data_IF_293150960517
#
_entry.id   IF_293150960517
#
_cell.length_a   1.000
_cell.length_b   1.000
_cell.length_c   1.000
_cell.angle_alpha   90.00
_cell.angle_beta   90.00
_cell.angle_gamma   90.00
#
_symmetry.space_group_name_H-M   'P 1'
#
loop_
_entity.id
_entity.type
_entity.pdbx_description
1 polymer ?
#
# COMPACT_ATOMS: atom_id res chain seq x y z
N UNK A 1 10.49 -2.12 5.31
CA UNK A 1 10.55 -0.95 5.84
C UNK A 1 11.61 -0.50 6.94
N UNK A 2 12.64 -1.18 7.18
CA UNK A 2 13.90 -1.30 7.73
C UNK A 2 13.58 -0.68 9.77
N UNK A 3 12.42 -0.97 9.79
CA UNK A 3 11.92 -0.85 11.41
C UNK A 3 12.81 -2.38 11.90
N UNK A 4 13.19 -1.87 13.44
CA UNK A 4 13.39 -3.24 13.89
C UNK A 4 12.10 -3.48 15.42
N UNK A 5 11.47 -4.48 14.85
CA UNK A 5 10.57 -4.90 15.96
C UNK A 5 11.27 -5.48 17.70
N UNK A 6 10.55 -4.64 18.23
CA UNK A 6 11.11 -4.91 19.75
C UNK A 6 9.61 -6.05 20.25
N UNK A 7 8.53 -6.10 19.99
CA UNK A 7 7.56 -6.76 20.85
C UNK A 7 6.37 -7.36 20.06
N UNK A 8 5.52 -8.02 19.85
CA UNK A 8 4.20 -8.53 19.46
C UNK A 8 2.96 -8.78 20.56
N UNK A 9 2.57 -7.66 20.24
CA UNK A 9 1.15 -7.61 21.11
C UNK A 9 0.13 -9.23 20.05
N UNK A 10 -0.09 -9.54 20.78
CA UNK A 10 -1.31 -10.70 20.22
C UNK A 10 -2.87 -10.47 20.97
N UNK A 11 -4.10 -9.75 20.45
CA UNK A 11 -5.38 -9.88 21.37
C UNK A 11 -6.25 -10.52 20.34
N UNK A 12 -6.76 -11.47 20.92
CA UNK A 12 -8.06 -12.29 19.95
C UNK A 12 -9.46 -10.82 20.61
N UNK A 13 -9.88 -10.40 19.39
CA UNK A 13 -11.11 -9.27 19.66
C UNK A 13 -12.85 -10.13 18.65
N UNK A 14 -13.93 -10.12 19.29
CA UNK A 14 -14.95 -10.65 18.95
C UNK A 14 -15.46 -9.45 17.96
N UNK A 15 -14.83 -8.05 18.63
CA UNK A 15 -15.47 -6.74 17.92
C UNK A 15 -14.67 -5.78 18.15
N UNK A 16 -14.04 -5.04 17.48
CA UNK A 16 -13.40 -4.43 17.56
C UNK A 16 -14.02 -2.67 18.25
N UNK A 17 -12.81 -2.36 19.39
CA UNK A 17 -13.61 -1.17 19.89
C UNK A 17 -13.42 -0.23 19.28
N UNK A 18 -14.93 0.59 19.27
CA UNK A 18 -15.20 1.96 18.20
C UNK A 18 -14.28 3.72 18.07
N UNK A 19 -13.56 3.59 19.58
CA UNK A 19 -12.71 4.71 19.95
C UNK A 19 -11.23 3.99 19.90
N UNK A 20 -10.52 3.20 19.98
CA UNK A 20 -9.57 2.49 20.49
C UNK A 20 -8.82 1.68 19.62
N UNK A 21 -10.17 0.71 18.53
CA UNK A 21 -9.77 -0.87 17.94
C UNK A 21 -9.36 -1.84 18.98
N UNK A 22 -8.78 -1.76 19.93
CA UNK A 22 -8.25 -2.88 21.21
C UNK A 22 -8.69 -2.09 22.46
N UNK A 23 -9.12 -2.92 23.27
CA UNK A 23 -9.31 -2.75 24.68
C UNK A 23 -8.70 -1.74 25.58
N UNK A 24 -9.10 -0.90 26.52
CA UNK A 24 -8.57 0.00 27.62
C UNK A 24 -7.31 -0.78 28.05
N UNK A 25 -7.43 -2.15 28.30
CA UNK A 25 -6.16 -2.92 29.46
C UNK A 25 -4.86 -3.31 28.03
N UNK A 26 -5.32 -3.76 27.03
CA UNK A 26 -3.82 -3.79 26.14
C UNK A 26 -3.58 -2.66 25.43
N UNK A 27 -4.06 -1.60 25.31
CA UNK A 27 -3.89 -0.04 25.19
C UNK A 27 -2.98 0.33 26.64
N UNK A 28 -2.98 -0.14 27.58
CA UNK A 28 -2.61 0.35 28.56
C UNK A 28 -0.87 -0.14 29.08
N UNK A 29 -0.66 -1.67 28.69
CA UNK A 29 -0.25 -3.05 28.88
C UNK A 29 0.76 -2.43 27.44
N UNK A 30 0.20 -1.86 26.62
CA UNK A 30 1.70 -1.34 25.03
C UNK A 30 1.97 0.10 25.42
N UNK A 31 1.34 0.76 26.45
CA UNK A 31 1.69 2.19 26.77
C UNK A 31 2.97 2.37 27.78
N UNK A 32 2.83 1.21 28.43
CA UNK A 32 4.01 0.89 29.77
C UNK A 32 5.18 0.08 29.27
N UNK A 33 4.55 -0.52 28.09
CA UNK A 33 6.22 -0.84 26.96
C UNK A 33 7.06 0.58 26.84
N UNK A 34 5.64 0.88 26.06
CA UNK A 34 6.70 2.06 24.94
C UNK A 34 7.47 3.04 26.00
N UNK A 35 6.73 3.19 26.93
CA UNK A 35 7.26 4.37 28.03
C UNK A 35 8.73 3.68 28.54
N UNK A 36 8.66 2.32 28.72
CA UNK A 36 9.86 1.57 29.42
C UNK A 36 11.19 1.26 28.28
N UNK A 37 10.71 1.22 26.48
CA UNK A 37 11.62 0.59 25.54
C UNK A 37 11.90 1.99 25.03
N UNK A 38 11.51 3.01 25.12
CA UNK A 38 11.70 4.10 24.21
C UNK A 38 10.89 4.29 22.76
N UNK A 39 9.75 3.52 22.45
CA UNK A 39 9.38 3.15 21.28
C UNK A 39 8.74 4.59 20.24
N UNK A 40 9.34 4.39 18.92
CA UNK A 40 8.72 5.37 18.34
C UNK A 40 7.79 5.20 17.43
N UNK A 41 7.61 4.08 17.61
CA UNK A 41 5.89 3.52 16.48
C UNK A 41 5.58 2.57 16.91
N UNK A 42 4.04 2.56 16.90
CA UNK A 42 3.20 1.24 16.64
C UNK A 42 2.70 0.88 15.69
N UNK A 43 2.83 -0.21 15.35
CA UNK A 43 1.77 -0.84 13.68
C UNK A 43 0.95 -1.47 14.58
N UNK A 44 -0.55 -1.18 13.92
CA UNK A 44 -1.12 -2.00 13.63
C UNK A 44 -1.57 -3.18 12.77
N UNK A 45 -1.88 -4.04 12.63
CA UNK A 45 -1.95 -5.19 11.64
C UNK A 45 -3.23 -5.15 11.02
N UNK A 46 -4.17 -4.42 11.38
CA UNK A 46 -5.72 -3.96 10.73
C UNK A 46 -5.42 -2.72 10.16
N UNK A 47 -6.87 -2.48 9.80
CA UNK A 47 -7.00 -0.93 9.29
C UNK A 47 -7.68 -0.48 10.81
N UNK A 48 -7.46 1.36 10.66
CA UNK A 48 -7.85 1.80 11.44
C UNK A 48 -8.66 3.17 10.91
N UNK A 49 -9.77 3.52 11.56
CA UNK A 49 -10.55 4.41 11.36
C UNK A 49 -9.93 5.54 11.87
N UNK A 50 -9.53 6.93 11.32
CA UNK A 50 -9.42 8.14 11.74
C UNK A 50 -9.38 8.28 12.68
N UNK A 51 -10.71 7.88 13.13
CA UNK A 51 -10.86 8.60 14.72
C UNK A 51 -10.26 7.58 15.75
N UNK A 52 -10.23 6.07 15.40
CA UNK A 52 -9.00 5.19 16.37
C UNK A 52 -7.97 5.41 16.17
N UNK A 53 -7.36 5.77 15.03
CA UNK A 53 -5.79 6.17 14.95
C UNK A 53 -5.66 7.79 15.74
N UNK A 54 -6.41 8.55 15.96
CA UNK A 54 -6.22 9.25 16.40
C UNK A 54 -6.22 9.39 17.91
N UNK A 55 -7.13 8.36 18.62
CA UNK A 55 -7.66 8.46 20.08
C UNK A 55 -6.39 7.62 20.45
N UNK A 56 -5.82 6.62 19.78
CA UNK A 56 -4.85 5.92 20.01
C UNK A 56 -3.61 6.62 20.36
N UNK A 57 -3.16 7.55 19.06
CA UNK A 57 -1.79 8.20 19.11
C UNK A 57 -1.74 9.03 20.29
N UNK A 58 -2.84 9.92 20.46
CA UNK A 58 -3.08 10.74 21.71
C UNK A 58 -3.01 9.76 23.26
N UNK A 59 -2.99 8.84 23.10
CA UNK A 59 -2.99 7.99 24.01
C UNK A 59 -1.56 7.51 24.18
N UNK A 60 -0.78 6.62 23.91
CA UNK A 60 0.38 5.76 23.64
C UNK A 60 1.44 7.31 23.19
N UNK A 61 1.00 8.09 23.22
CA UNK A 61 2.10 9.48 22.58
C UNK A 61 3.23 9.38 21.38
N UNK A 62 2.83 8.47 20.67
CA UNK A 62 3.87 7.97 19.50
C UNK A 62 3.32 7.78 18.69
N UNK A 63 4.00 7.67 17.51
CA UNK A 63 3.68 7.38 16.05
C UNK A 63 2.97 6.10 15.44
N UNK A 64 1.64 6.22 15.20
CA UNK A 64 0.87 5.48 14.85
C UNK A 64 0.75 4.89 13.11
N UNK A 65 0.95 3.81 12.92
CA UNK A 65 0.90 3.01 11.95
C UNK A 65 0.13 1.66 11.35
N UNK A 66 -1.45 2.17 11.13
CA UNK A 66 -1.65 1.07 10.43
C UNK A 66 -1.58 0.43 9.19
N UNK A 67 -1.86 -0.69 8.98
CA UNK A 67 -1.47 -1.58 8.10
C UNK A 67 -1.60 -1.22 7.05
N UNK A 68 -2.66 -0.20 6.33
CA UNK A 68 -2.88 0.56 4.98
C UNK A 68 -1.43 1.46 4.89
N UNK A 69 -1.10 2.19 6.12
CA UNK A 69 -0.44 3.58 5.96
C UNK A 69 1.20 2.41 5.98
N UNK A 70 1.20 1.21 6.61
CA UNK A 70 2.67 0.67 6.75
C UNK A 70 3.17 0.34 4.77
N UNK A 71 1.75 -0.29 4.37
CA UNK A 71 1.88 -0.66 3.28
C UNK A 71 2.19 0.59 1.84
N UNK A 72 1.47 1.82 2.02
CA UNK A 72 1.64 2.57 1.27
C UNK A 72 3.42 3.09 1.67
N UNK A 73 3.81 3.42 2.55
CA UNK A 73 4.59 3.30 3.05
C UNK A 73 5.75 2.61 2.20
N UNK A 74 5.81 1.70 2.11
CA UNK A 74 6.37 0.34 1.20
C UNK A 74 6.53 1.04 -0.50
N UNK A 75 5.66 1.22 -0.75
CA UNK A 75 5.24 1.40 -1.75
C UNK A 75 5.87 2.25 -2.64
N UNK A 76 5.80 3.85 -1.88
CA UNK A 76 6.76 4.52 -1.81
C UNK A 76 7.60 4.23 -2.21
N UNK A 77 9.04 4.13 -1.14
CA UNK A 77 9.85 3.36 -1.34
C UNK A 77 10.26 2.27 -2.31
N UNK A 78 9.18 1.79 -3.00
CA UNK A 78 9.78 0.67 -3.89
C UNK A 78 9.26 0.95 -5.56
N UNK A 79 8.26 2.10 -5.17
CA UNK A 79 8.17 2.86 -7.10
C UNK A 79 9.49 3.36 -7.58
N UNK A 80 9.46 2.89 -8.68
CA UNK A 80 10.64 2.95 -9.53
C UNK A 80 10.36 4.45 -10.79
N UNK A 81 9.29 3.90 -11.30
CA UNK A 81 8.83 4.10 -12.51
C UNK A 81 7.58 5.60 -12.67
N UNK A 82 7.97 6.65 -13.39
CA UNK A 82 6.97 7.41 -12.90
C UNK A 82 5.36 7.36 -12.64
N UNK A 83 5.01 6.91 -13.03
CA UNK A 83 3.73 6.04 -13.09
C UNK A 83 3.30 5.40 -11.68
N UNK A 84 4.49 4.85 -11.58
CA UNK A 84 4.31 4.05 -9.96
C UNK A 84 4.07 5.18 -9.17
N UNK A 85 4.63 5.68 -8.73
CA UNK A 85 5.04 6.94 -8.01
C UNK A 85 4.20 8.02 -8.15
N UNK A 86 3.31 8.17 -9.46
CA UNK A 86 1.73 8.51 -9.24
C UNK A 86 1.09 7.90 -8.54
N UNK A 87 0.76 6.82 -9.14
CA UNK A 87 -0.58 5.79 -8.54
C UNK A 87 -0.05 5.81 -7.09
N UNK A 88 0.63 5.26 -6.17
CA UNK A 88 1.04 5.51 -4.72
C UNK A 88 1.19 6.94 -4.26
N UNK A 89 1.58 7.88 -4.61
CA UNK A 89 0.89 9.74 -4.58
C UNK A 89 -0.17 10.18 -4.43
N UNK A 90 -0.94 8.90 -5.14
CA UNK A 90 -2.41 9.27 -5.27
C UNK A 90 -3.30 8.55 -3.93
N UNK A 91 -2.69 7.19 -3.86
CA UNK A 91 -3.22 6.51 -3.09
C UNK A 91 -2.61 6.78 -1.22
N UNK A 92 -1.73 7.57 -1.39
CA UNK A 92 -1.23 8.46 -0.41
C UNK A 92 -2.36 9.55 0.00
N UNK A 93 -2.57 10.66 -0.40
CA UNK A 93 -3.57 11.62 -0.47
C UNK A 93 -5.46 11.02 -0.19
N UNK A 94 -5.20 9.69 -1.02
CA UNK A 94 -6.40 9.42 -0.75
C UNK A 94 -6.56 9.14 0.45
N UNK A 95 -6.16 7.95 1.26
CA UNK A 95 -5.44 7.59 2.51
C UNK A 95 -5.60 8.93 3.56
N UNK A 96 -5.09 9.84 3.27
CA UNK A 96 -4.64 10.93 4.30
C UNK A 96 -6.24 12.10 4.29
N UNK A 97 -6.51 12.16 3.01
CA UNK A 97 -8.10 12.73 2.93
C UNK A 97 -8.65 13.40 4.09
N UNK A 98 -9.26 12.07 4.59
CA UNK A 98 -10.19 11.62 5.78
C UNK A 98 -9.44 11.84 7.06
N UNK A 99 -8.37 11.48 7.05
CA UNK A 99 -7.07 12.20 8.53
C UNK A 99 -6.86 13.14 8.57
N UNK A 100 -7.13 13.85 7.95
CA UNK A 100 -6.52 15.42 7.86
C UNK A 100 -7.41 16.25 8.95
N UNK A 101 -8.81 16.01 9.54
CA UNK A 101 -9.26 16.64 10.44
C UNK A 101 -8.78 16.42 11.65
N UNK A 102 -7.83 15.01 11.90
CA UNK A 102 -7.47 14.73 13.29
C UNK A 102 -5.96 15.08 13.72
N UNK A 103 -5.56 15.61 12.36
CA UNK A 103 -3.70 16.42 13.02
C UNK A 103 -3.90 17.28 13.37
N UNK A 104 -4.89 18.10 13.24
CA UNK A 104 -5.02 19.63 13.23
C UNK A 104 -6.12 19.75 14.82
N UNK A 105 -6.19 19.25 15.16
CA UNK A 105 -7.17 19.40 16.46
C UNK A 105 -6.05 20.00 17.89
N UNK A 106 -4.83 20.07 17.53
CA UNK A 106 -3.66 20.67 18.60
C UNK A 106 -4.21 22.17 18.58
N UNK A 107 -4.20 22.77 17.69
CA UNK A 107 -4.51 24.20 16.84
C UNK A 107 -5.49 24.94 17.59
N UNK A 108 -6.88 24.02 16.88
CA UNK A 108 -8.09 24.16 17.96
C UNK A 108 -8.32 24.79 18.93
N UNK A 109 -7.95 24.07 19.64
CA UNK A 109 -7.68 24.48 21.31
C UNK A 109 -7.03 25.84 21.70
N UNK A 110 -6.45 26.22 20.91
CA UNK A 110 -5.10 27.48 21.38
C UNK A 110 -6.33 28.99 21.38
N UNK A 111 -6.88 28.77 20.38
CA UNK A 111 -7.49 30.59 20.32
C UNK A 111 -8.75 30.02 19.68
N UNK A 112 -10.30 30.63 20.48
CA UNK A 112 -11.28 30.83 19.87
C UNK A 112 -12.57 31.26 21.04
N UNK A 113 -12.76 31.70 21.52
CA UNK A 113 -13.66 32.39 22.40
C UNK A 113 -15.33 31.98 21.72
N UNK A 114 -16.10 31.74 22.02
CA UNK A 114 -17.41 31.35 21.46
C UNK A 114 -18.36 32.03 20.34
N UNK A 115 -17.94 31.54 19.59
CA UNK A 115 -19.11 31.76 18.18
C UNK A 115 -18.06 32.55 17.29
N UNK A 116 -16.69 32.43 16.95
CA UNK A 116 -15.57 32.80 16.42
C UNK A 116 -15.12 31.54 15.46
N UNK A 117 -15.46 31.71 14.25
CA UNK A 117 -14.38 30.61 13.17
C UNK A 117 -12.98 30.97 13.41
N UNK A 118 -12.19 30.00 14.31
CA UNK A 118 -10.76 29.69 14.51
C UNK A 118 -10.09 29.80 13.32
N UNK A 119 -9.42 30.51 13.06
CA UNK A 119 -8.05 30.31 12.02
C UNK A 119 -7.71 28.85 11.56
N UNK A 120 -7.59 27.85 12.22
CA UNK A 120 -7.50 26.65 12.65
C UNK A 120 -8.95 26.22 11.25
N UNK A 121 -9.51 26.33 11.12
CA UNK A 121 -10.88 25.87 10.64
C UNK A 121 -10.79 25.87 9.19
N UNK A 122 -10.63 27.15 8.67
CA UNK A 122 -9.85 28.06 6.90
C UNK A 122 -8.72 27.40 6.88
N UNK A 123 -7.93 26.71 7.64
CA UNK A 123 -6.52 26.10 7.22
C UNK A 123 -6.51 24.51 7.48
N UNK A 124 -7.86 23.91 7.69
CA UNK A 124 -8.09 22.83 7.55
C UNK A 124 -8.84 22.68 6.30
N UNK A 125 -9.55 23.64 6.30
CA UNK A 125 -10.53 23.46 4.59
C UNK A 125 -9.20 23.69 3.34
N UNK A 126 -8.53 25.18 3.38
CA UNK A 126 -7.59 24.90 2.52
C UNK A 126 -6.61 23.73 2.55
N UNK A 127 -6.41 23.14 3.90
CA UNK A 127 -5.53 21.88 3.30
C UNK A 127 -6.51 21.04 2.41
N UNK A 128 -7.40 20.42 2.86
CA UNK A 128 -8.72 19.49 1.91
C UNK A 128 -8.65 20.20 0.65
N UNK A 129 -8.33 21.47 0.62
CA UNK A 129 -9.02 21.68 -1.14
C UNK A 129 -7.74 21.53 -1.69
N UNK A 130 -6.66 21.96 -1.54
CA UNK A 130 -5.09 21.66 -1.61
C UNK A 130 -4.93 20.30 -2.30
N UNK A 131 -5.56 19.16 -1.29
CA UNK A 131 -5.29 17.79 -1.19
C UNK A 131 -6.58 17.31 -2.15
N UNK A 132 -7.40 17.36 -2.53
CA UNK A 132 -8.97 17.25 -3.40
C UNK A 132 -7.91 17.34 -4.91
N UNK A 133 -7.27 18.71 -4.79
CA UNK A 133 -6.78 19.63 -6.32
C UNK A 133 -5.45 18.43 -6.72
N UNK A 134 -5.05 17.86 -5.58
CA UNK A 134 -3.80 17.71 -5.66
C UNK A 134 -4.28 15.69 -6.37
N UNK A 135 -5.20 15.20 -5.57
CA UNK A 135 -6.07 14.02 -6.58
C UNK A 135 -6.73 14.16 -7.85
N UNK A 136 -7.61 15.19 -8.00
CA UNK A 136 -7.68 15.25 -9.49
C UNK A 136 -6.44 15.47 -10.58
N UNK A 137 -5.60 16.24 -9.99
CA UNK A 137 -4.61 16.54 -10.98
C UNK A 137 -3.72 15.11 -11.31
N UNK A 138 -3.54 14.12 -10.11
CA UNK A 138 -2.69 13.01 -10.45
C UNK A 138 -4.10 12.01 -10.95
N UNK A 139 -5.19 12.06 -10.48
CA UNK A 139 -6.34 11.56 -11.86
C UNK A 139 -6.22 11.65 -13.40
N UNK A 140 -6.43 12.62 -13.24
CA UNK A 140 -5.98 12.91 -14.90
C UNK A 140 -4.13 12.47 -15.59
N UNK A 141 -3.65 12.90 -14.93
CA UNK A 141 -1.96 12.46 -15.31
C UNK A 141 -2.25 11.14 -15.50
N UNK A 142 -2.66 10.23 -14.42
CA UNK A 142 -2.72 8.47 -14.47
C UNK A 142 -3.60 8.35 -15.97
N UNK A 143 -4.54 8.83 -15.99
CA UNK A 143 -5.46 8.61 -17.11
C UNK A 143 -4.70 8.63 -18.54
N UNK A 144 -3.77 9.87 -18.90
CA UNK A 144 -3.23 10.72 -19.75
C UNK A 144 -2.32 9.20 -20.04
N UNK A 145 -1.33 8.55 -19.07
CA UNK A 145 -0.46 7.69 -19.00
C UNK A 145 -1.05 5.98 -19.72
N UNK A 146 -2.38 5.68 -18.44
CA UNK A 146 -3.19 4.56 -18.93
C UNK A 146 -3.44 4.57 -20.90
N UNK A 147 -3.83 5.55 -21.04
CA UNK A 147 -4.09 5.80 -22.69
C UNK A 147 -2.94 5.47 -23.56
N UNK A 148 -1.92 6.23 -23.03
CA UNK A 148 -0.33 5.89 -23.81
C UNK A 148 -0.07 4.51 -23.81
N UNK A 149 -0.26 4.09 -22.49
CA UNK A 149 0.18 2.48 -22.22
C UNK A 149 -0.85 1.36 -23.06
N UNK A 150 -2.09 1.49 -23.03
CA UNK A 150 -2.81 0.92 -23.86
C UNK A 150 -2.71 0.66 -25.26
N UNK A 151 -2.15 2.01 -25.65
CA UNK A 151 -1.71 2.13 -27.10
C UNK A 151 -0.60 1.07 -27.45
N UNK A 152 0.65 1.47 -26.41
CA UNK A 152 1.51 0.59 -26.94
C UNK A 152 1.44 -1.26 -26.70
N UNK A 153 0.43 -1.55 -25.47
CA UNK A 153 0.30 -2.69 -25.30
C UNK A 153 -0.60 -3.48 -26.55
N UNK A 154 -1.46 -2.62 -27.24
CA UNK A 154 -1.95 -2.75 -29.16
C UNK A 154 -0.71 -3.14 -29.60
N UNK A 155 0.27 -2.78 -29.55
CA UNK A 155 1.12 -2.75 -30.84
C UNK A 155 2.45 -3.83 -30.36
N UNK A 156 2.16 -4.78 -29.15
CA UNK A 156 3.10 -6.09 -29.07
C UNK A 156 2.58 -7.14 -29.85
N UNK A 157 2.00 -6.67 -31.26
CA UNK A 157 1.93 -7.84 -31.62
C UNK A 157 1.30 -9.10 -31.39
N UNK A 158 1.09 -10.09 -32.09
CA UNK A 158 0.64 -11.67 -31.82
C UNK A 158 1.32 -12.78 -31.03
N UNK A 159 2.09 -12.23 -30.26
CA UNK A 159 2.60 -13.19 -29.35
C UNK A 159 1.79 -13.26 -28.19
N UNK A 160 1.70 -14.79 -27.70
CA UNK A 160 1.11 -15.30 -26.84
C UNK A 160 1.52 -14.11 -24.66
N UNK A 161 0.51 -14.00 -24.21
CA UNK A 161 0.63 -12.92 -23.29
C UNK A 161 0.71 -14.31 -22.09
N UNK A 162 1.88 -14.33 -21.45
CA UNK A 162 1.74 -15.54 -19.71
C UNK A 162 1.76 -14.25 -18.96
N UNK A 163 0.94 -14.13 -18.14
CA UNK A 163 1.47 -13.56 -16.44
C UNK A 163 1.64 -14.22 -15.16
N UNK A 164 2.74 -13.87 -14.93
CA UNK A 164 2.94 -14.36 -13.40
C UNK A 164 2.01 -13.91 -11.80
N UNK A 165 1.58 -14.62 -11.41
CA UNK A 165 1.00 -14.26 -10.31
C UNK A 165 0.71 -14.92 -9.63
N UNK A 166 0.81 -14.74 -8.44
CA UNK A 166 0.56 -15.33 -6.42
C UNK A 166 1.16 -14.27 -5.33
N UNK A 167 1.28 -14.76 -4.69
CA UNK A 167 1.42 -13.80 -3.27
C UNK A 167 2.68 -13.40 -3.22
N UNK A 168 2.76 -12.25 -2.43
CA UNK A 168 4.36 -11.70 -2.37
C UNK A 168 5.73 -12.30 -2.06
N UNK A 169 6.67 -12.18 -2.19
CA UNK A 169 7.71 -13.08 -1.94
C UNK A 169 8.03 -14.44 -1.90
N UNK A 170 7.03 -14.82 -3.10
CA UNK A 170 7.02 -16.63 -3.35
C UNK A 170 7.53 -16.62 -4.27
N UNK A 171 8.53 -16.08 -5.08
CA UNK A 171 9.68 -16.36 -6.22
C UNK A 171 9.30 -15.82 -7.31
N UNK A 172 7.91 -15.20 -7.56
CA UNK A 172 7.98 -14.81 -8.84
C UNK A 172 8.70 -14.08 -9.68
N UNK A 173 9.42 -12.52 -9.12
CA UNK A 173 10.77 -12.27 -10.30
C UNK A 173 11.66 -13.27 -9.94
N UNK A 174 12.33 -13.85 -9.12
CA UNK A 174 12.93 -15.27 -9.51
C UNK A 174 12.86 -16.47 -10.60
N UNK A 175 11.88 -16.51 -10.81
CA UNK A 175 10.84 -17.63 -11.47
C UNK A 175 11.44 -16.58 -12.73
N UNK A 176 10.64 -15.54 -13.05
CA UNK A 176 10.77 -14.69 -14.55
C UNK A 176 12.39 -14.50 -14.87
N UNK A 177 13.56 -14.23 -14.20
CA UNK A 177 15.06 -14.05 -14.20
C UNK A 177 15.51 -15.54 -15.04
N UNK A 178 15.36 -16.38 -14.02
CA UNK A 178 15.33 -18.22 -15.00
C UNK A 178 14.94 -17.91 -16.23
N UNK A 179 13.58 -18.18 -16.23
CA UNK A 179 12.96 -18.36 -18.02
C UNK A 179 13.40 -17.21 -18.82
N UNK A 180 13.54 -15.40 -18.89
CA UNK A 180 14.00 -14.59 -19.43
C UNK A 180 15.75 -14.87 -19.72
N UNK A 181 16.52 -15.11 -18.73
CA UNK A 181 18.51 -15.43 -18.76
C UNK A 181 18.48 -13.69 -18.78
N UNK A 182 17.51 -13.22 -18.21
CA UNK A 182 17.78 -11.52 -17.47
C UNK A 182 17.93 -11.40 -16.20
N UNK A 183 18.69 -10.16 -15.76
CA UNK A 183 18.76 -9.77 -14.45
C UNK A 183 17.27 -9.24 -13.88
N UNK A 184 16.26 -9.23 -13.57
CA UNK A 184 15.62 -8.51 -12.66
C UNK A 184 15.59 -8.46 -11.55
N UNK A 185 15.69 -7.16 -10.99
CA UNK A 185 15.62 -6.80 -9.42
C UNK A 185 14.58 -7.53 -8.66
N UNK A 186 15.08 -9.00 -8.18
CA UNK A 186 14.47 -10.01 -7.19
C UNK A 186 15.42 -9.76 -5.58
N UNK A 187 14.76 -9.19 -4.73
CA UNK A 187 14.98 -9.42 -3.43
C UNK A 187 14.00 -9.79 -2.33
N UNK A 188 14.49 -10.99 -1.58
CA UNK A 188 14.39 -11.42 -0.09
C UNK A 188 13.19 -10.67 0.44
N UNK A 189 12.30 -9.72 -0.14
CA UNK A 189 11.25 -8.29 0.79
C UNK A 189 9.95 -8.29 -0.06
N UNK A 190 8.81 -8.28 0.81
CA UNK A 190 7.73 -7.70 0.59
C UNK A 190 7.71 -6.83 -0.40
N UNK A 191 7.13 -6.77 -1.79
CA UNK A 191 6.47 -6.17 -2.37
C UNK A 191 7.85 -5.41 -3.47
N UNK A 192 8.85 -6.60 -3.19
CA UNK A 192 9.91 -6.35 -4.44
C UNK A 192 9.75 -5.74 -5.82
N UNK A 193 8.55 -6.27 -6.88
CA UNK A 193 8.13 -5.85 -7.54
C UNK A 193 7.36 -5.01 -7.53
N UNK A 194 6.66 -3.81 -7.90
CA UNK A 194 5.63 -2.70 -8.28
C UNK A 194 5.49 -2.50 -9.61
N UNK A 195 6.55 -2.11 -9.78
CA UNK A 195 6.22 -1.94 -11.24
C UNK A 195 6.26 -3.20 -12.32
N UNK A 196 4.82 -3.12 -12.90
CA UNK A 196 5.17 -4.57 -14.19
C UNK A 196 6.53 -4.57 -15.00
N UNK A 197 7.03 -5.57 -15.15
CA UNK A 197 8.26 -5.94 -15.91
C UNK A 197 7.36 -6.72 -17.49
N UNK A 198 7.63 -6.60 -18.22
CA UNK A 198 7.21 -7.54 -19.59
C UNK A 198 8.42 -8.00 -20.58
N UNK A 199 8.42 -8.93 -20.68
CA UNK A 199 10.02 -9.90 -21.28
C UNK A 199 9.24 -10.47 -22.20
N UNK A 200 10.25 -10.84 -23.10
CA UNK A 200 9.82 -11.03 -24.64
C UNK A 200 11.13 -12.72 -24.07
N UNK A 201 10.31 -13.82 -24.28
CA UNK A 201 11.15 -15.09 -23.82
C UNK A 201 11.11 -15.71 -25.33
N UNK A 202 11.71 -16.95 -25.21
CA UNK A 202 12.16 -17.51 -26.47
C UNK A 202 12.56 -19.12 -25.40
N UNK A 203 11.34 -20.17 -25.98
CA UNK A 203 12.03 -21.70 -25.07
C UNK A 203 11.07 -22.41 -26.86
N UNK A 204 12.46 -22.96 -27.25
CA UNK A 204 12.70 -24.13 -28.50
C UNK A 204 11.61 -23.62 -29.30
N UNK A 205 12.50 -22.11 -29.72
CA UNK A 205 11.43 -21.45 -31.00
C UNK A 205 10.40 -21.12 -30.53
N UNK A 206 9.80 -20.95 -29.69
CA UNK A 206 8.23 -20.32 -29.45
C UNK A 206 8.77 -19.01 -28.42
N UNK A 207 8.23 -17.94 -29.28
CA UNK A 207 8.24 -16.63 -28.54
C UNK A 207 6.82 -16.23 -27.90
N UNK A 208 6.90 -15.86 -26.94
CA UNK A 208 5.89 -15.09 -25.86
C UNK A 208 6.57 -13.90 -25.07
N UNK A 209 5.33 -13.27 -24.94
CA UNK A 209 5.48 -12.06 -23.90
C UNK A 209 5.46 -12.95 -22.33
N UNK A 210 6.37 -12.34 -21.46
CA UNK A 210 6.47 -12.94 -20.23
C UNK A 210 6.28 -11.71 -19.02
N UNK A 211 4.55 -11.56 -18.22
CA UNK A 211 4.66 -10.40 -17.35
C UNK A 211 5.14 -10.70 -15.74
N UNK A 212 5.73 -9.99 -14.99
CA UNK A 212 6.36 -9.96 -13.49
C UNK A 212 5.03 -9.21 -13.07
N UNK A 213 4.19 -9.23 -12.38
CA UNK A 213 3.14 -8.56 -11.63
C UNK A 213 3.26 -8.35 -10.02
N UNK A 214 3.04 -7.31 -9.69
CA UNK A 214 2.47 -6.96 -7.58
C UNK A 214 2.46 -8.10 -7.02
N UNK A 215 3.00 -8.56 -6.22
CA UNK A 215 2.40 -10.19 -5.42
C UNK A 215 1.24 -9.27 -4.63
N UNK A 216 0.24 -10.62 -4.55
CA UNK A 216 -0.76 -10.29 -4.11
C UNK A 216 -0.30 -10.32 -2.08
N UNK A 217 -0.91 -10.07 -1.75
CA UNK A 217 -1.06 -9.82 -0.08
C UNK A 217 -2.66 -10.21 0.89
N UNK A 218 -2.81 -10.62 1.69
CA UNK A 218 -3.97 -11.11 2.56
C UNK A 218 -4.30 -9.75 3.27
N UNK A 219 -5.73 -9.12 2.72
CA UNK A 219 -6.46 -8.35 3.40
C UNK A 219 -5.90 -7.01 2.96
N UNK A 220 -5.90 -7.11 1.29
CA UNK A 220 -5.16 -5.87 0.04
C UNK A 220 -6.64 -4.66 0.09
N UNK A 221 -6.23 -3.56 0.61
CA UNK A 221 -7.37 -2.82 0.98
C UNK A 221 -7.74 -2.42 -0.71
N UNK A 222 -8.91 -2.10 -0.59
CA UNK A 222 -9.74 -2.03 -2.17
C UNK A 222 -9.15 -0.60 -2.54
N UNK A 223 -8.79 0.69 -1.78
CA UNK A 223 -8.44 1.61 -2.16
C UNK A 223 -6.61 1.35 -2.99
N UNK A 224 -6.02 0.43 -2.20
CA UNK A 224 -4.64 -0.05 -3.46
C UNK A 224 -5.02 -0.55 -4.90
N UNK A 225 -5.97 -1.79 -4.78
CA UNK A 225 -6.45 -1.92 -5.92
C UNK A 225 -6.90 -1.48 -6.71
N UNK A 226 -7.56 -0.49 -6.70
CA UNK A 226 -7.52 1.00 -7.95
C UNK A 226 -6.05 1.67 -8.66
N UNK A 227 -5.66 1.53 -7.35
CA UNK A 227 -4.01 2.36 -7.66
C UNK A 227 -3.01 1.47 -8.50
N UNK A 228 -3.82 -0.10 -8.19
CA UNK A 228 -2.78 -0.93 -9.16
C UNK A 228 -3.42 -2.07 -10.48
N UNK A 229 -4.47 -1.14 -11.25
CA UNK A 229 -5.35 -1.11 -11.82
C UNK A 229 -4.75 -1.70 -13.28
N UNK A 230 -3.75 -0.78 -13.38
CA UNK A 230 -2.32 -0.77 -14.58
C UNK A 230 -1.49 -2.27 -14.45
N UNK A 231 -1.63 -2.55 -12.93
CA UNK A 231 -0.63 -4.00 -13.19
C UNK A 231 -1.35 -5.42 -13.13
N UNK A 232 -2.66 -4.85 -12.26
CA UNK A 232 -3.86 -5.66 -12.90
C UNK A 232 -3.99 -6.26 -14.45
N UNK A 233 -4.31 -4.76 -15.19
CA UNK A 233 -4.23 -4.88 -16.50
C UNK A 233 -3.21 -6.14 -17.57
N UNK A 234 -2.64 -6.00 -17.02
CA UNK A 234 -1.51 -7.64 -17.59
C UNK A 234 -1.86 -8.57 -17.19
N UNK A 235 -2.35 -8.56 -16.16
CA UNK A 235 -3.18 -9.72 -16.01
C UNK A 235 -4.39 -10.30 -16.92
N UNK A 236 -4.90 -8.99 -17.03
CA UNK A 236 -6.63 -9.71 -17.51
C UNK A 236 -6.18 -9.63 -19.03
N UNK A 237 -5.51 -8.98 -19.42
CA UNK A 237 -5.13 -8.80 -20.79
C UNK A 237 -3.81 -10.31 -21.59
N UNK A 238 -3.80 -10.92 -20.01
CA UNK A 238 -2.72 -12.17 -20.89
C UNK A 238 -3.59 -13.68 -21.06
N UNK A 239 -3.00 -14.25 -21.78
CA UNK A 239 -3.89 -15.29 -22.68
C UNK A 239 -3.83 -16.59 -21.43
N UNK A 240 -3.02 -16.60 -20.58
CA UNK A 240 -2.09 -17.90 -20.15
C UNK A 240 -2.12 -17.09 -18.64
N UNK A 241 -2.14 -17.77 -17.32
CA UNK A 241 -1.72 -17.12 -16.10
C UNK A 241 -1.00 -18.31 -15.21
N UNK A 242 0.28 -17.76 -15.38
CA UNK A 242 1.07 -18.78 -13.87
C UNK A 242 1.36 -18.61 -12.24
N UNK A 243 0.05 -19.26 -12.22
CA UNK A 243 -0.30 -19.24 -10.77
C UNK A 243 1.69 -19.50 -9.53
N UNK A 244 2.15 -18.98 -9.21
CA UNK A 244 3.42 -19.08 -8.54
C UNK A 244 2.78 -19.51 -6.30
N UNK A 245 2.94 -20.57 -6.58
CA UNK A 245 2.58 -20.59 -4.53
C UNK A 245 4.05 -21.65 -3.75
N UNK A 246 4.28 -20.97 -3.02
CA UNK A 246 5.68 -21.05 -1.58
C UNK A 246 4.53 -22.30 -1.12
N UNK A 247 5.14 -23.43 -1.27
CA UNK A 247 4.43 -24.59 -0.35
C UNK A 247 4.96 -24.92 0.43
N UNK A 248 5.64 -24.28 0.99
CA UNK A 248 6.62 -24.53 2.98
C UNK A 248 5.96 -23.78 3.43
N UNK A 249 5.51 -22.78 3.27
CA UNK A 249 4.42 -21.85 4.08
C UNK A 249 3.34 -22.49 4.32
N UNK A 250 3.33 -22.38 5.54
CA UNK A 250 2.13 -23.68 6.60
C UNK A 250 0.49 -23.05 6.40
N UNK A 251 0.83 -21.91 5.86
CA UNK A 251 -1.03 -21.26 5.19
C UNK A 251 -0.92 -21.15 3.59
N UNK A 252 -0.26 -22.06 3.01
CA UNK A 252 -0.29 -21.73 1.47
C UNK A 252 -1.11 -22.14 0.27
N UNK A 253 -2.62 -22.87 1.32
CA UNK A 253 -3.48 -22.84 0.84
C UNK A 253 -5.09 -21.32 0.96
N UNK A 254 -4.09 -20.78 1.97
CA UNK A 254 -4.92 -19.01 1.51
C UNK A 254 -4.42 -18.26 1.42
N UNK A 255 -3.43 -18.85 0.62
CA UNK A 255 -1.99 -17.47 -0.30
C UNK A 255 -3.01 -18.13 -1.59
#
# INVERSE_FOLDING_TARGET
AGGLVLEIFIQKIKQSNPKTFIGSGKLNEIKLFIYKNDVATVIFDDELSPVQLRNIEEKLKCKILDRIGLILDIFAQRAKTSYAKKQVELAQYEYLLPRLKGLWTHLERQKGGIGMRGPGETEIETDRRIVRDKISLLKKKIEVIDKQMSVQRGNRGYLIRLAIVGYTNVGKSTLMNLLSKSKVFAENKLFATLDTTVRKVVIKNLPFLLSDTVGFIRKLPTQLIESFKSTLDEVEEADLLIHVVDISHSNFEEH
#
